data_IF_121860037752
#
_entry.id   IF_121860037752
#
_cell.length_a   1.000
_cell.length_b   1.000
_cell.length_c   1.000
_cell.angle_alpha   90.00
_cell.angle_beta   90.00
_cell.angle_gamma   90.00
#
_symmetry.space_group_name_H-M   'P 1'
#
loop_
_entity.id
_entity.type
_entity.pdbx_description
1 polymer ?
#
# COMPACT_ATOMS: atom_id res chain seq x y z
N UNK A 1 -4.18 -8.51 -6.42
CA UNK A 1 -3.96 -7.56 -5.27
C UNK A 1 -4.05 -6.35 -5.85
N UNK A 2 -4.35 -5.35 -4.92
CA UNK A 2 -4.37 -4.06 -5.96
C UNK A 2 -3.22 -3.12 -5.69
N UNK A 3 -1.74 -4.16 -5.19
CA UNK A 3 -0.12 -3.20 -5.34
C UNK A 3 0.20 -4.28 -5.90
N UNK A 4 1.47 -4.01 -6.02
CA UNK A 4 2.81 -5.24 -6.62
C UNK A 4 4.16 -4.91 -6.50
N UNK A 5 4.84 -5.41 -5.81
CA UNK A 5 6.61 -5.24 -5.71
C UNK A 5 6.96 -4.92 -7.02
N UNK A 6 8.25 -3.50 -7.07
CA UNK A 6 8.93 -3.38 -8.25
C UNK A 6 9.67 -4.86 -8.95
N UNK A 7 10.00 -5.54 -8.10
CA UNK A 7 11.26 -6.13 -8.35
C UNK A 7 10.70 -7.89 -9.14
N UNK A 8 9.61 -8.14 -8.82
CA UNK A 8 8.70 -9.41 -9.04
C UNK A 8 7.48 -9.14 -9.78
N UNK A 9 6.65 -8.32 -8.89
CA UNK A 9 5.27 -8.14 -9.27
C UNK A 9 4.63 -9.05 -8.53
N UNK A 10 4.85 -9.34 -7.36
CA UNK A 10 4.52 -10.10 -6.25
C UNK A 10 3.62 -9.42 -5.31
N UNK A 11 2.65 -9.73 -4.14
CA UNK A 11 2.00 -8.97 -3.50
C UNK A 11 3.16 -8.46 -2.45
N UNK A 12 3.12 -7.15 -1.68
CA UNK A 12 3.84 -6.82 -0.38
C UNK A 12 4.05 -8.22 0.29
N UNK A 13 5.60 -8.54 0.96
CA UNK A 13 5.74 -9.40 2.34
C UNK A 13 5.66 -8.93 3.30
N UNK A 14 6.11 -7.49 3.64
CA UNK A 14 6.06 -6.54 4.88
C UNK A 14 4.94 -6.11 4.91
N UNK A 15 3.28 -6.77 4.79
CA UNK A 15 2.58 -6.16 4.81
C UNK A 15 2.25 -5.44 5.73
N UNK A 16 2.69 -5.04 7.20
CA UNK A 16 2.20 -4.40 8.02
C UNK A 16 3.18 -3.56 8.52
N UNK A 17 3.80 -3.38 7.48
CA UNK A 17 4.80 -1.76 7.73
C UNK A 17 4.29 -0.83 6.59
N UNK A 18 4.49 0.57 6.87
CA UNK A 18 4.53 1.55 5.83
C UNK A 18 5.20 1.15 4.56
N UNK A 19 4.29 1.37 3.50
CA UNK A 19 5.27 1.46 1.74
C UNK A 19 5.23 2.70 1.26
N UNK A 20 6.02 3.08 0.41
CA UNK A 20 5.80 4.29 -0.64
C UNK A 20 5.09 3.69 -1.96
N UNK A 21 3.70 3.72 -2.31
CA UNK A 21 3.07 4.05 -3.53
C UNK A 21 3.80 4.93 -4.55
N UNK A 22 4.86 4.43 -5.02
CA UNK A 22 5.49 4.90 -6.41
C UNK A 22 4.74 4.94 -8.18
N UNK A 23 4.61 6.19 -8.47
CA UNK A 23 4.72 6.07 -9.84
C UNK A 23 5.31 6.87 -10.84
N UNK A 24 5.44 6.62 -11.83
CA UNK A 24 6.43 7.52 -12.81
C UNK A 24 5.97 7.58 -14.20
N UNK A 25 5.78 9.06 -14.54
CA UNK A 25 5.40 8.87 -16.29
C UNK A 25 5.92 9.16 -17.08
N UNK A 26 5.18 9.20 -18.04
CA UNK A 26 6.21 8.95 -19.40
C UNK A 26 7.30 10.27 -19.83
N UNK A 27 7.18 11.02 -18.44
CA UNK A 27 8.52 11.57 -19.07
C UNK A 27 9.85 11.59 -17.94
N UNK A 28 9.26 10.35 -17.30
CA UNK A 28 10.20 10.16 -16.32
C UNK A 28 10.36 10.83 -14.92
N UNK A 29 9.01 11.28 -14.89
CA UNK A 29 8.55 12.34 -13.28
C UNK A 29 8.30 11.43 -12.33
N UNK A 30 8.58 11.32 -10.71
CA UNK A 30 8.40 10.17 -10.29
C UNK A 30 7.38 10.95 -8.83
N UNK A 31 6.18 10.57 -8.30
CA UNK A 31 5.82 10.58 -7.33
C UNK A 31 5.41 9.76 -6.76
N UNK A 32 5.14 9.48 -4.97
CA UNK A 32 5.20 9.05 -4.39
C UNK A 32 4.25 9.43 -3.27
N UNK A 33 3.42 8.78 -2.54
CA UNK A 33 2.65 8.46 -1.52
C UNK A 33 2.84 7.44 -0.33
N UNK A 34 2.20 7.83 0.88
CA UNK A 34 2.95 6.47 2.25
C UNK A 34 1.50 6.19 1.98
N UNK A 35 1.31 4.50 2.35
CA UNK A 35 0.79 3.52 1.82
C UNK A 35 0.70 2.56 3.12
N UNK A 36 -0.59 2.74 3.74
CA UNK A 36 -0.60 1.57 4.94
C UNK A 36 -1.61 0.68 4.25
N UNK A 37 -0.76 -0.94 4.45
CA UNK A 37 -1.55 -1.68 3.50
C UNK A 37 -3.34 -2.49 4.50
N UNK A 38 -3.85 -1.84 4.31
CA UNK A 38 -5.25 -3.13 4.41
C UNK A 38 -4.98 -4.66 4.55
N UNK A 39 -4.80 -5.32 5.13
CA UNK A 39 -4.43 -7.07 5.13
C UNK A 39 -5.54 -7.86 4.98
N UNK A 40 -5.27 -9.21 4.72
CA UNK A 40 -6.71 -10.01 4.27
C UNK A 40 -6.77 -10.19 5.74
N UNK A 41 -7.88 -10.14 6.25
CA UNK A 41 -8.11 -10.13 7.89
C UNK A 41 -8.99 -9.18 8.54
N UNK A 42 -9.16 -8.16 7.17
CA UNK A 42 -10.22 -6.63 7.44
C UNK A 42 -11.12 -6.42 7.01
N UNK A 43 -12.16 -7.80 6.59
CA UNK A 43 -13.26 -7.14 5.86
C UNK A 43 -14.22 -6.88 7.35
N UNK A 44 -15.17 -6.94 7.13
CA UNK A 44 -16.36 -6.10 8.25
C UNK A 44 -16.91 -7.62 9.41
N UNK A 45 -16.92 -8.28 9.03
CA UNK A 45 -16.99 -9.44 10.02
C UNK A 45 -16.17 -9.59 11.13
N UNK A 46 -14.77 -10.07 10.16
CA UNK A 46 -13.11 -9.95 11.41
C UNK A 46 -12.76 -8.48 12.00
N UNK A 47 -13.55 -7.11 11.66
CA UNK A 47 -13.32 -6.27 11.92
C UNK A 47 -14.44 -6.18 13.20
N UNK A 48 -15.74 -6.61 13.20
CA UNK A 48 -16.33 -6.62 14.03
C UNK A 48 -15.59 -7.52 15.33
N UNK A 49 -15.40 -8.80 15.33
CA UNK A 49 -14.86 -9.63 15.89
C UNK A 49 -13.38 -9.02 16.59
N UNK A 50 -13.05 -8.07 16.30
CA UNK A 50 -11.53 -7.29 16.54
C UNK A 50 -10.51 -8.42 16.11
N UNK A 51 -10.54 -9.24 15.18
CA UNK A 51 -9.29 -10.07 14.83
C UNK A 51 -7.66 -9.44 14.22
N UNK A 52 -8.09 -8.39 13.60
CA UNK A 52 -6.80 -7.52 13.57
C UNK A 52 -6.16 -7.34 14.66
N UNK A 53 -6.46 -7.43 15.84
CA UNK A 53 -5.68 -7.14 17.08
C UNK A 53 -5.25 -8.53 17.54
N UNK A 54 -5.83 -9.47 17.80
CA UNK A 54 -5.31 -10.77 17.63
C UNK A 54 -4.27 -11.57 16.95
N UNK A 55 -4.34 -11.11 15.58
CA UNK A 55 -3.44 -10.71 14.36
C UNK A 55 -1.74 -10.03 15.04
N UNK A 56 -2.35 -9.00 15.53
CA UNK A 56 -1.21 -8.11 15.94
C UNK A 56 -0.10 -8.97 17.39
N UNK A 57 -1.27 -9.12 18.44
CA UNK A 57 -0.84 -10.40 19.54
C UNK A 57 -0.08 -11.20 19.03
N UNK A 58 0.35 -11.76 17.96
CA UNK A 58 1.25 -12.68 17.35
C UNK A 58 2.12 -12.56 16.67
N UNK A 59 2.41 -11.48 16.55
CA UNK A 59 3.30 -10.71 15.69
C UNK A 59 4.77 -10.02 16.54
N UNK A 60 5.87 -10.51 16.44
CA UNK A 60 7.32 -9.82 16.73
C UNK A 60 6.93 -8.64 16.05
N UNK A 61 8.35 -7.68 16.68
CA UNK A 61 8.96 -6.55 15.99
C UNK A 61 9.66 -7.00 15.13
N UNK A 62 9.80 -5.99 13.99
CA UNK A 62 10.03 -6.29 12.60
C UNK A 62 11.79 -5.48 12.21
N UNK A 63 12.29 -5.38 11.29
CA UNK A 63 13.51 -4.96 10.90
C UNK A 63 12.98 -3.90 9.94
N UNK A 64 12.93 -2.84 10.01
CA UNK A 64 12.76 -1.20 9.19
C UNK A 64 13.87 -0.39 9.22
N UNK A 65 15.04 0.24 7.81
CA UNK A 65 15.94 0.59 7.76
C UNK A 65 17.23 0.66 9.70
N UNK A 66 17.30 -0.52 9.69
CA UNK A 66 18.31 -0.93 10.98
C UNK A 66 17.62 -0.96 12.30
N UNK A 67 16.40 -0.46 12.06
CA UNK A 67 15.95 -0.15 13.45
C UNK A 67 14.67 -1.35 13.63
N UNK A 68 14.45 -1.97 14.97
CA UNK A 68 13.71 -2.87 15.49
C UNK A 68 12.36 -1.98 15.52
N UNK A 69 11.40 -1.77 14.64
CA UNK A 69 9.91 -1.05 14.65
C UNK A 69 8.61 -2.23 15.01
N UNK A 70 7.64 -2.14 16.13
CA UNK A 70 6.58 -2.56 16.20
C UNK A 70 5.25 -3.12 14.30
N UNK A 71 4.73 -4.07 14.29
CA UNK A 71 4.18 -3.98 12.59
C UNK A 71 2.97 -3.50 13.25
N UNK A 72 2.22 -2.59 12.42
CA UNK A 72 1.15 -2.32 12.72
C UNK A 72 0.54 -3.12 11.52
N UNK A 73 -0.88 -3.67 12.32
CA UNK A 73 -1.59 -4.19 12.00
C UNK A 73 -3.28 -3.65 11.49
N UNK A 74 -3.27 -3.50 10.41
CA UNK A 74 -4.72 -1.97 10.46
C UNK A 74 -6.00 -2.97 9.84
N UNK A 75 -7.14 -1.91 10.98
CA UNK A 75 -8.27 -2.41 10.68
C UNK A 75 -9.09 -1.25 10.08
N UNK A 76 -10.07 -1.95 9.07
CA UNK A 76 -10.49 -0.82 8.12
C UNK A 76 -11.67 -1.52 7.66
N UNK A 77 -12.85 -0.90 7.81
CA UNK A 77 -14.27 -1.87 7.36
C UNK A 77 -15.21 -0.49 6.96
N UNK A 78 -15.80 -0.71 5.59
CA UNK A 78 -17.12 0.12 5.47
C UNK A 78 -18.10 0.01 6.11
N UNK A 79 -18.25 -0.64 7.24
CA UNK A 79 -19.73 -0.70 8.32
C UNK A 79 -20.62 -1.31 7.85
N UNK A 80 -20.46 -2.33 6.78
CA UNK A 80 -21.71 -2.74 6.43
C UNK A 80 -22.61 -3.82 7.65
N UNK A 81 -23.74 -3.64 7.68
CA UNK A 81 -24.41 -4.19 8.42
C UNK A 81 -24.95 -5.75 8.21
N UNK A 82 -23.91 -6.17 8.00
CA UNK A 82 -23.92 -7.61 8.32
C UNK A 82 -23.93 -8.67 9.56
N UNK A 83 -24.59 -9.17 10.32
CA UNK A 83 -25.58 -10.22 11.14
C UNK A 83 -24.47 -10.18 12.28
N UNK A 84 -22.40 -10.20 12.12
CA UNK A 84 -21.70 -10.58 12.69
C UNK A 84 -21.67 -9.20 13.40
N UNK A 85 -21.70 -7.89 12.39
CA UNK A 85 -21.53 -6.43 13.11
C UNK A 85 -22.17 -5.87 14.05
N UNK A 86 -23.98 -6.14 13.76
CA UNK A 86 -24.75 -6.04 14.49
C UNK A 86 -24.78 -6.97 16.20
N UNK A 87 -24.55 -8.24 16.42
CA UNK A 87 -24.21 -9.08 17.24
C UNK A 87 -22.80 -8.83 18.20
N UNK A 88 -21.29 -8.50 17.66
CA UNK A 88 -20.54 -8.56 18.24
C UNK A 88 -19.77 -7.36 18.42
N UNK A 89 -20.11 -6.46 17.46
CA UNK A 89 -19.82 -5.00 17.85
C UNK A 89 -20.85 -4.19 18.25
N UNK A 90 -21.06 -3.90 19.66
CA UNK A 90 -19.77 -2.68 20.30
C UNK A 90 -18.77 -3.76 21.25
N UNK A 91 -19.48 -4.58 21.84
CA UNK A 91 -18.99 -6.16 23.20
C UNK A 91 -17.62 -6.08 22.47
N UNK A 92 -17.45 -6.31 21.69
CA UNK A 92 -15.75 -6.97 21.50
C UNK A 92 -14.57 -5.78 21.58
N UNK A 93 -14.87 -4.74 20.57
CA UNK A 93 -14.51 -3.67 20.46
C UNK A 93 -14.38 -3.11 22.38
N UNK A 94 -14.76 -2.94 23.04
CA UNK A 94 -14.96 -2.59 24.57
C UNK A 94 -13.82 -3.99 25.48
N UNK A 95 -14.03 -4.68 24.86
CA UNK A 95 -13.37 -5.93 25.45
C UNK A 95 -11.47 -5.78 25.02
N UNK A 96 -11.47 -5.57 23.57
CA UNK A 96 -9.99 -5.64 23.06
C UNK A 96 -9.63 -4.32 23.67
N UNK A 97 -10.35 -3.39 23.63
CA UNK A 97 -9.62 -1.86 23.95
C UNK A 97 -9.44 -1.60 25.40
N UNK A 98 -10.23 -2.63 26.30
CA UNK A 98 -9.99 -3.08 27.81
C UNK A 98 -8.35 -3.99 27.85
N UNK A 99 -8.33 -4.84 27.04
CA UNK A 99 -7.36 -5.34 26.84
C UNK A 99 -5.99 -5.17 25.86
N UNK A 100 -6.16 -4.13 25.56
CA UNK A 100 -5.51 -3.05 24.83
C UNK A 100 -4.67 -2.12 25.71
N UNK A 101 -4.95 -1.83 26.46
CA UNK A 101 -4.95 -0.68 27.33
C UNK A 101 -4.10 -1.03 28.03
N UNK A 102 -2.74 -0.17 28.43
CA UNK A 102 -1.61 -0.66 29.36
C UNK A 102 -0.87 -1.87 28.49
N UNK A 103 -1.03 -2.53 27.75
CA UNK A 103 0.09 -3.60 26.64
C UNK A 103 0.83 -3.42 26.04
N UNK A 104 1.65 -4.04 25.84
CA UNK A 104 2.63 -4.03 24.73
C UNK A 104 1.85 -4.10 22.83
N UNK A 105 1.04 -3.92 22.88
CA UNK A 105 -0.27 -4.20 21.62
C UNK A 105 -1.06 -3.36 21.76
N UNK A 106 -0.78 -1.99 21.89
CA UNK A 106 -1.69 -0.64 21.78
C UNK A 106 -2.40 -0.73 20.57
N UNK A 107 -4.21 0.10 20.66
CA UNK A 107 -4.46 0.88 19.09
C UNK A 107 -3.82 1.90 19.38
N UNK A 108 -3.39 2.12 18.03
CA UNK A 108 -3.35 3.48 17.18
C UNK A 108 -3.53 4.07 16.26
N UNK A 109 -3.52 4.86 15.68
CA UNK A 109 -3.74 5.38 14.44
C UNK A 109 -2.68 5.68 13.39
N UNK A 110 -2.69 5.57 12.19
CA UNK A 110 -1.76 5.55 11.17
C UNK A 110 -1.00 6.88 11.13
N UNK A 111 -0.92 7.92 11.69
CA UNK A 111 -0.58 9.20 11.73
C UNK A 111 0.63 8.77 13.05
N UNK A 112 -0.09 8.23 14.22
CA UNK A 112 0.69 8.46 15.93
C UNK A 112 1.77 7.23 14.91
N UNK A 113 1.57 6.45 14.35
CA UNK A 113 2.85 5.16 13.85
C UNK A 113 3.60 6.00 13.17
N UNK A 114 3.19 6.84 12.30
CA UNK A 114 4.55 7.30 11.35
C UNK A 114 5.04 8.14 12.23
N UNK A 115 4.86 8.75 13.05
CA UNK A 115 5.49 10.18 13.48
C UNK A 115 6.39 9.14 14.59
N UNK A 116 6.03 8.30 15.08
CA UNK A 116 6.66 6.98 16.03
C UNK A 116 8.03 6.75 15.08
N UNK A 117 7.66 6.40 13.65
CA UNK A 117 8.72 5.94 13.20
C UNK A 117 9.53 6.83 12.81
N UNK A 118 8.96 7.90 12.12
CA UNK A 118 10.17 9.42 11.77
C UNK A 118 10.92 9.47 13.61
N UNK A 119 10.60 9.58 14.10
CA UNK A 119 11.25 10.36 15.71
C UNK A 119 12.31 9.08 15.91
N UNK A 120 12.12 7.98 15.35
CA UNK A 120 13.17 7.35 16.02
C UNK A 120 14.02 7.27 14.38
N UNK A 121 13.72 8.32 13.43
CA UNK A 121 15.06 8.39 12.42
C UNK A 121 14.91 7.55 11.13
N UNK A 122 13.85 6.79 10.98
CA UNK A 122 13.03 6.83 9.39
C UNK A 122 12.64 7.75 8.82
N UNK A 123 13.22 7.40 7.88
CA UNK A 123 12.41 8.34 6.52
C UNK A 123 12.04 7.60 5.41
N UNK A 124 10.91 8.54 4.69
CA UNK A 124 10.10 7.47 3.90
C UNK A 124 10.89 7.20 3.11
N UNK A 125 12.11 7.80 2.60
CA UNK A 125 12.99 6.18 1.67
C UNK A 125 13.13 5.56 1.88
N UNK A 126 13.96 5.03 3.33
CA UNK A 126 13.44 3.79 3.58
C UNK A 126 12.45 2.64 3.84
N UNK A 127 11.12 3.46 3.81
CA UNK A 127 9.88 2.63 3.15
C UNK A 127 10.07 1.93 1.93
N UNK A 128 9.58 0.25 2.07
CA UNK A 128 9.38 -0.54 0.76
C UNK A 128 8.88 0.34 -0.43
N UNK A 129 9.04 0.43 -1.27
CA UNK A 129 8.53 0.72 -2.56
C UNK A 129 7.79 -0.15 -3.26
N UNK A 130 6.02 -0.24 -3.49
CA UNK A 130 4.93 -0.60 -4.08
C UNK A 130 4.91 0.21 -5.23
N UNK A 131 4.14 -0.81 -6.51
CA UNK A 131 3.61 0.18 -7.31
C UNK A 131 2.15 -0.56 -7.60
N UNK A 132 1.50 0.32 -7.98
CA UNK A 132 0.14 -0.19 -8.40
C UNK A 132 0.18 -1.50 -9.12
N UNK A 133 -1.25 -2.47 -8.97
CA UNK A 133 -1.19 -3.61 -9.70
C UNK A 133 -0.96 -3.37 -11.43
N UNK A 134 -0.37 -4.14 -12.11
CA UNK A 134 -0.23 -4.43 -13.65
C UNK A 134 0.72 -3.06 -14.28
N UNK A 135 1.45 -2.13 -12.86
CA UNK A 135 2.43 -1.16 -13.26
C UNK A 135 3.12 -1.15 -14.13
N UNK A 136 3.71 -2.03 -13.68
CA UNK A 136 4.94 -2.88 -14.27
C UNK A 136 5.30 -3.54 -15.51
N UNK A 137 4.21 -3.75 -16.11
CA UNK A 137 3.97 -4.55 -17.28
C UNK A 137 2.98 -3.47 -18.12
N UNK A 138 2.90 -2.32 -17.52
CA UNK A 138 2.83 -1.07 -18.76
C UNK A 138 4.43 -0.37 -18.68
N UNK A 139 5.39 -0.47 -17.40
CA UNK A 139 6.37 0.24 -17.53
C UNK A 139 7.26 -0.46 -18.77
N UNK A 140 7.19 -1.62 -18.69
CA UNK A 140 7.48 -2.80 -19.26
C UNK A 140 7.66 -2.29 -21.12
N UNK A 141 5.76 -2.20 -21.54
CA UNK A 141 5.77 -2.09 -22.53
C UNK A 141 5.97 -0.86 -23.09
N UNK A 142 5.89 0.49 -22.10
CA UNK A 142 6.42 1.90 -22.64
C UNK A 142 7.83 1.69 -23.05
N UNK A 143 8.89 1.27 -22.24
CA UNK A 143 10.12 1.10 -22.63
C UNK A 143 10.38 0.42 -23.67
N UNK A 144 9.81 -0.39 -24.15
CA UNK A 144 9.90 -1.85 -25.49
C UNK A 144 9.57 -0.24 -26.54
N UNK A 145 8.47 0.39 -26.46
CA UNK A 145 7.71 1.05 -27.68
C UNK A 145 8.89 2.53 -28.04
N UNK A 146 9.43 2.80 -26.23
CA UNK A 146 10.42 4.01 -26.55
C UNK A 146 11.17 3.51 -27.55
N UNK A 147 11.97 2.40 -27.00
CA UNK A 147 13.32 1.88 -28.01
C UNK A 147 12.85 1.66 -29.57
N UNK A 148 11.76 1.37 -29.79
CA UNK A 148 10.89 1.02 -31.24
C UNK A 148 11.20 2.75 -32.02
N UNK A 149 10.43 3.35 -31.36
CA UNK A 149 10.43 4.67 -31.61
C UNK A 149 11.96 5.72 -32.15
N UNK A 150 12.33 4.95 -30.76
CA UNK A 150 14.33 5.67 -30.94
C UNK A 150 14.40 5.20 -32.36
N UNK A 151 14.76 3.63 -32.63
CA UNK A 151 15.48 2.81 -33.68
C UNK A 151 14.46 3.61 -34.97
N UNK A 152 13.11 3.68 -35.20
CA UNK A 152 12.51 4.22 -36.13
C UNK A 152 12.75 5.44 -37.00
N UNK A 153 13.58 6.38 -35.82
CA UNK A 153 13.73 7.64 -35.92
C UNK A 153 15.29 7.95 -36.49
N UNK A 154 15.93 7.07 -36.09
CA UNK A 154 17.53 6.76 -36.39
C UNK A 154 17.17 6.22 -37.81
N UNK A 155 16.16 4.75 -38.05
CA UNK A 155 16.37 4.86 -39.77
C UNK A 155 15.70 5.57 -40.73
N UNK A 156 15.47 6.47 -40.07
CA UNK A 156 14.55 7.43 -41.29
C UNK A 156 13.45 7.33 -41.77
N UNK A 157 12.31 6.31 -40.95
CA UNK A 157 11.33 6.24 -41.48
C UNK A 157 10.29 7.74 -40.70
N UNK A 158 9.57 7.71 -42.53
CA UNK A 158 8.85 9.25 -42.51
C UNK A 158 7.16 8.70 -41.53
N UNK A 159 7.34 9.46 -40.20
CA UNK A 159 6.00 8.86 -39.78
C UNK A 159 4.95 9.62 -40.23
N UNK A 160 4.41 8.93 -41.10
CA UNK A 160 3.05 8.96 -41.52
C UNK A 160 1.86 7.88 -41.05
N UNK A 161 1.35 8.02 -40.50
CA UNK A 161 0.49 6.83 -39.47
C UNK A 161 0.25 6.13 -38.54
N UNK A 162 0.11 6.82 -37.60
CA UNK A 162 0.23 6.14 -36.42
C UNK A 162 -0.56 7.61 -35.27
N UNK A 163 -1.83 8.54 -35.85
CA UNK A 163 -2.90 9.03 -35.29
C UNK A 163 -3.86 8.24 -34.39
N UNK A 164 -3.75 8.47 -32.93
CA UNK A 164 -5.25 8.45 -32.12
C UNK A 164 -5.22 6.59 -31.52
N UNK A 165 -4.31 6.59 -30.64
CA UNK A 165 -5.12 5.83 -29.89
C UNK A 165 -5.21 6.75 -28.18
N UNK A 166 -6.09 8.12 -27.97
CA UNK A 166 -6.52 8.77 -26.98
C UNK A 166 -6.45 7.80 -25.63
N UNK A 167 -5.41 7.98 -24.69
CA UNK A 167 -5.39 7.30 -23.33
C UNK A 167 -5.96 8.32 -22.67
N UNK A 168 -6.88 8.34 -22.49
CA UNK A 168 -7.94 9.26 -21.35
C UNK A 168 -7.01 9.62 -19.88
N UNK A 169 -7.08 10.65 -20.22
CA UNK A 169 -6.30 11.17 -18.61
C UNK A 169 -7.70 11.63 -17.94
N UNK A 170 -7.02 10.35 -16.44
CA UNK A 170 -7.90 10.61 -15.12
C UNK A 170 -7.34 12.32 -14.46
N UNK A 171 -8.00 12.95 -14.94
CA UNK A 171 -7.87 13.99 -13.46
C UNK A 171 -8.90 13.98 -12.49
N UNK A 172 -8.18 13.46 -11.34
CA UNK A 172 -8.77 13.37 -9.88
C UNK A 172 -8.57 14.91 -9.36
N UNK A 173 -9.26 15.97 -9.93
CA UNK A 173 -9.29 16.91 -8.55
C UNK A 173 -9.93 16.54 -7.67
N UNK A 174 -8.89 17.82 -6.13
CA UNK A 174 -9.51 17.36 -4.58
C UNK A 174 -10.66 17.67 -4.43
#
# INVERSE_FOLDING_TARGET
HTVERPENGWGPEKKHLPHRLVCTNSKGETVSIIAIIKTQGSDTKLVAQMQPYYEAKGLSRWELAGQSVPPLVTQIADGENGGVMMNEFPGMFCQVTHEAAGSDVPMMNATEYLEHLFAAGIQEADLPALLPHGRRQLDERYLLGAGLRQRARADGESQRGLQREGVEAWHVVQ
#
